data_IF_707688323893
#
_entry.id   IF_707688323893
#
_cell.length_a   1.000
_cell.length_b   1.000
_cell.length_c   1.000
_cell.angle_alpha   90.00
_cell.angle_beta   90.00
_cell.angle_gamma   90.00
#
_symmetry.space_group_name_H-M   'P 1'
#
loop_
_entity.id
_entity.type
_entity.pdbx_description
1 polymer ?
#
# COMPACT_ATOMS: atom_id res chain seq x y z
N UNK A 1 -16.04 30.99 15.32
CA UNK A 1 -16.84 31.14 15.57
C UNK A 1 -17.41 31.93 14.26
N UNK A 2 -17.78 31.55 13.01
CA UNK A 2 -18.34 32.24 12.44
C UNK A 2 -19.90 32.23 12.19
N UNK A 3 -20.18 33.68 12.85
CA UNK A 3 -21.45 33.93 13.52
C UNK A 3 -22.66 34.28 12.09
N UNK A 4 -22.30 34.41 10.80
CA UNK A 4 -23.02 35.08 9.57
C UNK A 4 -22.89 33.70 8.87
N UNK A 5 -24.09 33.60 7.98
CA UNK A 5 -24.32 32.43 7.05
C UNK A 5 -23.65 31.92 5.90
N UNK A 6 -23.14 33.38 5.36
CA UNK A 6 -21.61 33.47 4.32
C UNK A 6 -20.48 33.28 5.11
N UNK A 7 -20.59 33.24 6.36
CA UNK A 7 -19.15 33.18 6.98
C UNK A 7 -18.68 31.53 7.36
N UNK A 8 -20.17 31.02 7.55
CA UNK A 8 -20.39 29.67 7.61
C UNK A 8 -19.92 28.72 6.58
N UNK A 9 -20.62 29.07 5.17
CA UNK A 9 -20.25 28.55 3.66
C UNK A 9 -18.56 28.89 3.32
N UNK A 10 -17.76 29.74 3.71
CA UNK A 10 -16.91 30.01 3.43
C UNK A 10 -16.10 29.14 4.55
N UNK A 11 -16.53 29.21 5.66
CA UNK A 11 -15.54 28.32 6.57
C UNK A 11 -15.59 26.64 6.51
N UNK A 12 -16.81 26.58 5.93
CA UNK A 12 -16.87 24.95 5.88
C UNK A 12 -15.55 24.69 4.45
N UNK A 13 -15.85 25.67 3.16
CA UNK A 13 -15.15 25.31 2.11
C UNK A 13 -13.53 25.14 2.32
N UNK A 14 -13.21 26.32 3.27
CA UNK A 14 -11.84 26.51 3.43
C UNK A 14 -11.32 25.02 4.37
N UNK A 15 -12.04 24.53 5.14
CA UNK A 15 -11.74 23.69 6.00
C UNK A 15 -12.07 21.99 4.52
N UNK A 16 -12.75 21.61 3.96
CA UNK A 16 -12.53 20.60 2.98
C UNK A 16 -11.80 21.04 2.04
N UNK A 17 -10.91 22.10 1.31
CA UNK A 17 -9.81 22.38 0.71
C UNK A 17 -8.44 22.21 1.66
N UNK A 18 -8.35 22.50 2.74
CA UNK A 18 -7.38 22.19 3.83
C UNK A 18 -7.34 20.92 3.98
N UNK A 19 -8.40 20.08 3.64
CA UNK A 19 -7.92 18.51 4.27
C UNK A 19 -7.85 17.75 2.73
N UNK A 20 -8.37 18.54 1.76
CA UNK A 20 -8.14 17.49 0.40
C UNK A 20 -6.84 17.99 0.18
N UNK A 21 -6.20 19.26 0.47
CA UNK A 21 -4.24 19.22 -0.04
C UNK A 21 -3.78 18.54 0.52
N UNK A 22 -3.96 18.10 1.93
CA UNK A 22 -2.99 17.36 3.14
C UNK A 22 -3.45 15.86 2.64
N UNK A 23 -4.72 15.74 1.75
CA UNK A 23 -4.92 13.91 1.44
C UNK A 23 -4.28 13.83 0.26
N UNK A 24 -4.08 14.51 -0.92
CA UNK A 24 -3.69 14.34 -2.10
C UNK A 24 -2.27 14.24 -2.49
N UNK A 25 -1.34 14.67 -1.91
CA UNK A 25 0.12 13.97 -1.44
C UNK A 25 -0.01 12.74 -0.77
N UNK A 26 -0.14 12.28 0.07
CA UNK A 26 -0.11 11.35 0.65
C UNK A 26 -1.07 10.38 -0.05
N UNK A 27 -2.25 10.95 -0.35
CA UNK A 27 -2.35 9.61 -1.15
C UNK A 27 -2.10 8.87 -2.39
N UNK A 28 -0.95 10.32 -3.31
CA UNK A 28 -0.24 10.04 -4.71
C UNK A 28 0.98 8.88 -3.89
N UNK A 29 1.65 9.28 -2.88
CA UNK A 29 3.06 8.64 -2.57
C UNK A 29 2.55 7.05 -1.95
N UNK A 30 1.03 6.93 -1.50
CA UNK A 30 0.41 5.50 -0.96
C UNK A 30 0.34 4.71 -2.37
N UNK A 31 -0.41 5.57 -3.08
CA UNK A 31 -0.96 5.05 -4.48
C UNK A 31 0.55 3.89 -5.21
N UNK A 32 1.55 4.73 -5.34
CA UNK A 32 3.02 4.20 -5.87
C UNK A 32 3.32 3.34 -5.20
N UNK A 33 3.77 3.20 -3.61
CA UNK A 33 3.77 2.21 -2.62
C UNK A 33 2.90 0.86 -2.90
N UNK A 34 1.44 1.62 -2.78
CA UNK A 34 0.32 0.05 -3.39
C UNK A 34 0.81 -0.59 -4.19
N UNK A 35 1.12 0.37 -5.43
CA UNK A 35 1.35 -0.62 -6.44
C UNK A 35 2.75 -1.36 -6.60
N UNK A 36 3.57 -1.29 -5.85
CA UNK A 36 4.91 -2.04 -5.60
C UNK A 36 5.23 -3.01 -4.71
N UNK A 37 4.20 -2.92 -3.66
CA UNK A 37 4.05 -4.05 -2.89
C UNK A 37 2.81 -4.86 -3.59
N UNK A 38 1.83 -4.37 -4.18
CA UNK A 38 1.39 -5.50 -5.14
C UNK A 38 1.95 -6.02 -6.39
N UNK A 39 3.24 -5.14 -7.05
CA UNK A 39 4.06 -5.99 -7.83
C UNK A 39 4.74 -7.27 -7.29
N UNK A 40 5.26 -6.89 -6.00
CA UNK A 40 5.85 -8.08 -5.04
C UNK A 40 5.34 -9.03 -4.76
N UNK A 41 3.92 -8.89 -4.60
CA UNK A 41 3.07 -9.63 -4.14
C UNK A 41 2.68 -11.09 -5.64
N UNK A 42 2.77 -10.31 -6.60
CA UNK A 42 2.62 -10.92 -8.31
C UNK A 42 4.12 -11.53 -8.39
N UNK A 43 5.10 -11.52 -7.72
CA UNK A 43 6.29 -11.98 -8.66
C UNK A 43 6.28 -13.49 -7.61
N UNK A 44 5.64 -13.44 -6.55
CA UNK A 44 6.08 -14.54 -5.64
C UNK A 44 4.99 -15.96 -6.21
N UNK A 45 5.26 -17.13 -7.20
CA UNK A 45 4.54 -17.73 -7.41
C UNK A 45 4.84 -19.20 -6.69
N UNK A 46 3.80 -19.87 -6.15
CA UNK A 46 3.49 -21.29 -6.34
C UNK A 46 4.48 -22.14 -6.94
N UNK A 47 5.57 -23.04 -6.74
CA UNK A 47 6.26 -23.91 -7.61
C UNK A 47 5.09 -24.83 -7.81
N UNK A 48 4.60 -25.76 -7.37
CA UNK A 48 3.20 -26.73 -7.35
C UNK A 48 1.66 -26.02 -8.02
N UNK A 49 1.72 -25.04 -7.99
CA UNK A 49 0.18 -24.90 -8.80
C UNK A 49 0.28 -23.24 -9.21
N UNK A 50 1.21 -23.08 -9.08
CA UNK A 50 1.33 -21.53 -10.36
C UNK A 50 0.45 -20.80 -9.92
N UNK A 51 0.15 -20.89 -9.09
CA UNK A 51 -0.63 -19.33 -8.30
C UNK A 51 0.52 -18.41 -8.21
N UNK A 52 0.10 -17.13 -8.16
CA UNK A 52 0.80 -15.56 -7.54
C UNK A 52 -0.17 -15.21 -6.72
N UNK A 53 0.51 -14.21 -5.89
CA UNK A 53 -0.25 -13.56 -5.13
C UNK A 53 0.00 -13.78 -3.75
N UNK A 54 1.28 -14.58 -3.29
CA UNK A 54 1.80 -14.81 -2.12
C UNK A 54 2.14 -13.55 -1.10
N UNK A 55 1.85 -13.60 -0.54
CA UNK A 55 3.17 -12.10 0.63
C UNK A 55 4.02 -12.88 1.12
N UNK A 56 5.21 -12.04 0.65
CA UNK A 56 6.70 -11.70 0.71
C UNK A 56 7.53 -13.00 1.85
N UNK A 57 6.50 -12.71 2.85
CA UNK A 57 7.17 -13.74 4.24
C UNK A 57 6.01 -14.25 4.02
N UNK A 58 5.35 -15.37 2.79
CA UNK A 58 4.40 -16.46 3.16
C UNK A 58 5.46 -18.02 3.07
N UNK A 59 5.18 -18.48 4.02
CA UNK A 59 6.46 -20.09 3.90
C UNK A 59 4.81 -20.68 3.53
N UNK A 60 3.73 -21.15 3.34
CA UNK A 60 2.87 -21.73 2.42
C UNK A 60 2.02 -21.62 1.50
N UNK A 61 1.32 -22.10 0.58
CA UNK A 61 0.68 -21.59 -0.49
C UNK A 61 -0.59 -21.16 0.30
N UNK A 62 -1.26 -20.50 0.16
CA UNK A 62 -2.58 -19.96 0.66
C UNK A 62 -3.67 -20.93 -0.20
N UNK A 63 -3.39 -21.20 -1.58
CA UNK A 63 -4.36 -21.84 -2.26
C UNK A 63 -3.93 -23.50 -2.98
N UNK A 64 -2.99 -23.87 -2.01
CA UNK A 64 -2.82 -25.34 -2.09
C UNK A 64 -2.26 -26.32 -1.02
N UNK A 65 -1.87 -25.20 -0.52
CA UNK A 65 -1.12 -25.19 0.95
C UNK A 65 0.47 -26.13 1.00
N UNK A 66 0.91 -26.03 -0.76
CA UNK A 66 2.52 -26.42 -0.71
C UNK A 66 3.28 -25.52 0.33
N UNK A 67 4.74 -26.02 0.98
CA UNK A 67 5.55 -25.29 1.10
C UNK A 67 6.05 -24.53 -0.12
N UNK A 68 6.61 -23.36 0.30
CA UNK A 68 6.77 -22.05 -0.99
C UNK A 68 8.44 -21.95 -0.10
N UNK A 69 8.97 -21.29 -1.53
CA UNK A 69 10.45 -21.36 -0.99
C UNK A 69 11.03 -20.37 0.15
N UNK A 70 12.20 -21.03 0.85
CA UNK A 70 12.63 -19.92 1.91
C UNK A 70 12.06 -17.92 1.66
N UNK A 71 11.32 -17.03 2.70
CA UNK A 71 11.27 -15.65 2.51
C UNK A 71 12.49 -15.50 2.51
N UNK A 72 13.69 -15.62 3.47
CA UNK A 72 14.94 -15.12 3.34
C UNK A 72 15.56 -15.17 2.00
N UNK A 73 15.29 -15.99 0.96
CA UNK A 73 15.65 -16.25 0.05
C UNK A 73 15.34 -15.25 -1.49
N UNK A 74 14.07 -14.75 -1.15
CA UNK A 74 13.07 -14.21 -1.93
C UNK A 74 12.87 -12.59 -1.97
N UNK A 75 14.59 -12.26 -1.84
CA UNK A 75 14.72 -11.12 -2.02
C UNK A 75 14.24 -10.18 -3.06
N UNK A 76 13.03 -9.73 -2.64
CA UNK A 76 12.22 -8.70 -4.09
C UNK A 76 12.65 -7.12 -3.15
N UNK A 77 13.83 -6.89 -3.22
CA UNK A 77 14.20 -5.43 -3.42
C UNK A 77 13.76 -4.21 -2.34
N UNK A 78 13.15 -4.86 -1.39
CA UNK A 78 12.14 -3.53 -0.53
C UNK A 78 13.11 -2.93 0.94
N UNK A 79 14.01 -3.86 1.15
CA UNK A 79 15.03 -4.11 2.42
C UNK A 79 16.10 -3.32 2.53
N UNK A 80 16.10 -2.44 1.42
CA UNK A 80 17.34 -1.79 1.15
C UNK A 80 16.83 -0.05 1.52
N UNK A 81 16.11 0.44 1.82
CA UNK A 81 15.66 2.04 2.52
C UNK A 81 15.38 1.69 3.58
N UNK A 82 15.90 1.11 4.72
CA UNK A 82 16.32 1.05 5.99
C UNK A 82 17.62 1.18 6.59
N UNK A 83 17.94 2.15 6.07
CA UNK A 83 19.17 2.32 7.25
C UNK A 83 19.13 3.70 7.14
N UNK A 84 19.68 4.43 8.03
CA UNK A 84 20.01 6.23 8.91
C UNK A 84 20.95 6.99 7.77
#
# INVERSE_FOLDING_TARGET
MPQTDFGKAIASLTMLMGYSILAVPTGIITAELSQEMNSHRQLVKCPNCSRSGHESDALYCKHCGSELADPDKRVVASEIKKAP
#
